data_IF_113819288909
#
_entry.id   IF_113819288909
#
_cell.length_a   1.000
_cell.length_b   1.000
_cell.length_c   1.000
_cell.angle_alpha   90.00
_cell.angle_beta   90.00
_cell.angle_gamma   90.00
#
_symmetry.space_group_name_H-M   'P 1'
#
loop_
_entity.id
_entity.type
_entity.pdbx_description
1 polymer ?
#
# COMPACT_ATOMS: atom_id res chain seq x y z
N UNK A 1 -34.12 27.05 48.81
CA UNK A 1 -32.83 27.12 49.67
C UNK A 1 -32.83 25.79 50.29
N UNK A 2 -33.36 24.71 49.65
CA UNK A 2 -33.39 23.07 50.16
C UNK A 2 -33.24 22.51 49.20
N UNK A 3 -32.96 22.50 47.61
CA UNK A 3 -32.93 21.61 46.76
C UNK A 3 -31.55 21.05 46.36
N UNK A 4 -30.42 22.01 47.13
CA UNK A 4 -28.50 22.32 46.43
C UNK A 4 -27.56 21.23 47.50
N UNK A 5 -28.54 20.63 48.91
CA UNK A 5 -28.04 20.07 49.66
C UNK A 5 -28.04 18.52 49.75
N UNK A 6 -28.74 18.56 48.35
CA UNK A 6 -28.96 16.29 48.23
C UNK A 6 -28.12 15.81 47.26
N UNK A 7 -27.23 16.82 46.49
CA UNK A 7 -26.54 16.20 45.41
C UNK A 7 -24.89 15.85 46.01
N UNK A 8 -24.78 16.87 47.11
CA UNK A 8 -23.64 16.68 47.22
C UNK A 8 -22.71 15.63 48.56
N UNK A 9 -23.89 14.75 48.87
CA UNK A 9 -24.07 13.50 49.24
C UNK A 9 -23.84 12.45 48.76
N UNK A 10 -23.87 12.16 47.62
CA UNK A 10 -24.04 10.84 46.67
C UNK A 10 -22.69 10.93 45.76
N UNK A 11 -22.16 11.83 45.61
CA UNK A 11 -20.64 12.17 44.70
C UNK A 11 -19.72 11.58 46.22
N UNK A 12 -19.97 11.31 47.20
CA UNK A 12 -19.17 11.14 48.05
C UNK A 12 -19.03 10.15 48.64
N UNK A 13 -20.22 9.07 48.08
CA UNK A 13 -20.27 7.50 48.23
C UNK A 13 -19.73 6.85 46.77
N UNK A 14 -19.49 7.38 46.07
CA UNK A 14 -19.15 6.67 45.11
C UNK A 14 -17.20 6.96 44.74
N UNK A 15 -16.42 7.62 45.58
CA UNK A 15 -15.15 7.77 45.63
C UNK A 15 -14.55 6.73 46.53
N UNK A 16 -15.36 5.60 47.04
CA UNK A 16 -14.54 5.12 47.97
C UNK A 16 -14.69 3.41 47.86
N UNK A 17 -14.85 2.96 46.70
CA UNK A 17 -14.39 1.48 45.98
C UNK A 17 -13.31 1.33 45.21
N UNK A 18 -12.21 2.32 45.40
CA UNK A 18 -10.59 2.28 44.97
C UNK A 18 -9.73 2.11 46.21
N UNK A 19 -9.16 1.26 46.55
CA UNK A 19 -8.34 1.06 47.36
C UNK A 19 -8.53 -0.19 48.84
N UNK A 20 -8.38 -1.34 49.09
CA UNK A 20 -7.53 -1.98 50.14
C UNK A 20 -7.93 -3.77 49.45
N UNK A 21 -6.79 -4.29 48.79
CA UNK A 21 -6.44 -5.75 49.39
C UNK A 21 -5.28 -5.90 48.64
N UNK A 22 -4.39 -5.57 49.46
CA UNK A 22 -2.98 -6.27 49.39
C UNK A 22 -2.60 -7.25 50.69
N UNK A 23 -2.30 -8.41 50.00
CA UNK A 23 -0.63 -8.85 51.20
C UNK A 23 -1.00 -10.77 50.45
N UNK A 24 0.76 -10.69 50.40
CA UNK A 24 1.54 -11.57 49.88
C UNK A 24 1.20 -13.47 50.67
N UNK A 25 1.92 -14.13 49.49
CA UNK A 25 2.89 -15.38 49.10
C UNK A 25 2.91 -16.41 50.39
N UNK A 26 2.75 -17.79 50.63
CA UNK A 26 4.15 -18.56 50.08
C UNK A 26 3.84 -19.65 49.23
N UNK A 27 5.45 -20.24 49.05
CA UNK A 27 6.02 -21.17 48.09
C UNK A 27 5.72 -22.39 48.41
N UNK A 28 6.10 -23.42 47.30
CA UNK A 28 6.82 -25.08 46.64
C UNK A 28 5.70 -25.64 45.94
N UNK A 29 6.17 -26.50 45.50
CA UNK A 29 7.02 -27.13 44.52
C UNK A 29 6.45 -28.51 43.94
N UNK A 30 7.39 -28.13 42.56
CA UNK A 30 8.06 -29.78 41.62
C UNK A 30 6.70 -30.65 41.17
N UNK A 31 6.80 -31.04 39.60
CA UNK A 31 7.00 -32.00 38.78
C UNK A 31 7.23 -31.53 37.91
N UNK A 32 8.31 -32.01 37.14
CA UNK A 32 9.25 -32.60 35.88
C UNK A 32 8.46 -32.82 34.56
N UNK A 33 8.77 -32.12 33.55
CA UNK A 33 8.47 -33.06 32.12
C UNK A 33 9.69 -32.02 31.09
N UNK A 34 10.78 -32.85 30.89
CA UNK A 34 11.91 -32.87 30.20
C UNK A 34 10.94 -32.17 28.86
N UNK A 35 12.10 -31.66 28.06
CA UNK A 35 11.94 -31.86 26.77
C UNK A 35 13.41 -30.62 26.02
N UNK A 36 14.55 -31.15 25.99
CA UNK A 36 15.22 -30.78 24.94
C UNK A 36 15.35 -29.04 24.24
N UNK A 37 16.78 -28.53 24.42
CA UNK A 37 17.30 -27.56 24.15
C UNK A 37 17.53 -27.59 22.77
N UNK A 38 17.25 -26.62 21.72
CA UNK A 38 17.93 -26.18 20.61
C UNK A 38 17.68 -25.04 20.45
N UNK A 39 19.05 -24.62 21.18
CA UNK A 39 19.40 -23.26 20.45
C UNK A 39 19.84 -23.25 19.49
N UNK A 40 19.15 -22.85 18.11
CA UNK A 40 19.64 -22.54 16.52
C UNK A 40 20.03 -21.16 16.41
N UNK A 41 21.51 -20.69 16.64
CA UNK A 41 21.72 -19.24 16.08
C UNK A 41 21.18 -18.50 14.81
N UNK A 42 20.49 -17.49 14.63
CA UNK A 42 20.02 -16.64 13.85
C UNK A 42 20.78 -15.76 13.36
N UNK A 43 22.28 -16.20 12.38
CA UNK A 43 23.07 -15.28 12.11
C UNK A 43 21.95 -14.22 11.07
N UNK A 44 21.88 -13.02 11.64
CA UNK A 44 21.53 -11.63 10.78
C UNK A 44 22.70 -11.76 9.56
N UNK A 45 22.46 -12.20 8.70
CA UNK A 45 23.05 -11.79 7.41
C UNK A 45 22.11 -10.25 6.94
N UNK A 46 22.85 -9.15 7.14
CA UNK A 46 22.30 -8.18 6.93
C UNK A 46 22.69 -7.95 5.43
N UNK A 47 21.65 -8.15 4.14
CA UNK A 47 21.60 -7.94 2.59
C UNK A 47 21.64 -6.49 2.58
N UNK A 48 22.62 -5.76 2.47
CA UNK A 48 22.43 -4.34 1.85
C UNK A 48 22.85 -4.63 0.03
N UNK A 49 21.88 -4.33 -0.42
CA UNK A 49 21.96 -4.45 -2.19
C UNK A 49 21.29 -3.46 -2.52
N UNK A 50 22.24 -2.28 -2.90
CA UNK A 50 21.69 -0.99 -4.01
C UNK A 50 22.33 -1.64 -5.08
N UNK A 51 21.37 -2.26 -5.90
CA UNK A 51 21.73 -2.41 -7.33
C UNK A 51 21.11 -1.82 -8.21
N UNK A 52 22.04 -1.08 -8.84
CA UNK A 52 21.92 -0.03 -9.68
C UNK A 52 23.13 -0.40 -11.10
N UNK A 53 22.49 -1.85 -11.69
CA UNK A 53 22.91 -2.23 -13.17
C UNK A 53 21.83 -2.97 -14.15
N UNK A 54 21.92 -2.08 -15.23
CA UNK A 54 20.73 -2.70 -15.83
C UNK A 54 20.77 -4.09 -16.76
N UNK A 55 21.43 -4.96 -15.52
CA UNK A 55 21.07 -6.36 -16.14
C UNK A 55 19.34 -7.14 -15.49
N UNK A 56 18.68 -7.58 -16.59
CA UNK A 56 17.79 -8.52 -16.31
C UNK A 56 18.42 -9.77 -15.66
N UNK A 57 17.91 -9.65 -14.20
CA UNK A 57 18.25 -10.70 -13.28
C UNK A 57 16.95 -12.25 -14.11
N UNK A 58 18.47 -12.95 -14.31
CA UNK A 58 18.23 -14.45 -14.71
C UNK A 58 17.90 -15.46 -13.73
N UNK A 59 17.36 -15.09 -12.12
CA UNK A 59 17.13 -15.84 -11.28
C UNK A 59 15.29 -15.91 -11.02
N UNK A 60 14.68 -16.77 -11.80
CA UNK A 60 13.49 -17.02 -11.95
C UNK A 60 12.39 -16.58 -10.45
N UNK A 61 13.28 -16.99 -9.38
CA UNK A 61 12.71 -16.75 -7.92
C UNK A 61 12.37 -14.73 -7.88
N UNK A 62 12.43 -14.06 -8.80
CA UNK A 62 12.55 -12.98 -8.41
C UNK A 62 12.41 -11.67 -9.45
N UNK A 63 11.80 -12.02 -10.77
CA UNK A 63 11.37 -11.41 -12.15
C UNK A 63 9.68 -11.40 -11.67
N UNK A 64 9.54 -9.98 -11.73
CA UNK A 64 7.81 -9.26 -11.86
C UNK A 64 7.21 -10.06 -12.72
N UNK A 65 6.01 -11.00 -12.34
CA UNK A 65 5.27 -11.34 -13.29
C UNK A 65 4.58 -10.36 -14.02
N UNK A 66 4.38 -10.39 -15.66
CA UNK A 66 3.77 -9.35 -16.25
C UNK A 66 2.14 -9.85 -16.59
N UNK A 67 2.14 -10.52 -16.64
CA UNK A 67 0.80 -11.30 -16.42
C UNK A 67 0.12 -10.85 -14.95
N UNK A 68 0.70 -10.93 -13.74
CA UNK A 68 -0.03 -10.22 -12.37
C UNK A 68 1.16 -9.62 -11.99
N UNK A 69 1.49 -8.54 -12.14
CA UNK A 69 2.61 -7.77 -11.56
C UNK A 69 1.93 -7.64 -10.15
N UNK A 70 2.83 -7.54 -9.29
CA UNK A 70 3.25 -7.13 -7.71
C UNK A 70 3.18 -5.51 -7.17
N UNK A 71 2.05 -5.03 -6.75
CA UNK A 71 2.07 -3.55 -6.45
C UNK A 71 1.69 -3.86 -4.70
N UNK A 72 2.81 -3.59 -3.59
CA UNK A 72 2.55 -3.79 -2.24
C UNK A 72 1.74 -2.78 -1.76
N UNK A 73 2.49 -1.37 -2.33
CA UNK A 73 2.03 -0.68 -1.99
C UNK A 73 0.62 0.00 -2.39
N UNK A 74 -0.02 -0.09 -3.57
CA UNK A 74 -1.44 -0.91 -3.49
C UNK A 74 -2.28 -1.54 -2.94
N UNK A 75 -1.63 -3.04 -2.78
CA UNK A 75 -2.42 -3.44 -1.80
C UNK A 75 -2.46 -3.30 -0.28
N UNK A 76 -1.30 -2.46 -0.08
CA UNK A 76 -1.28 -1.99 1.49
C UNK A 76 -2.30 -0.72 1.49
N UNK A 77 -2.49 0.16 0.45
CA UNK A 77 -3.74 1.02 0.77
C UNK A 77 -4.84 0.59 0.40
N UNK A 78 -5.02 -0.47 0.23
CA UNK A 78 -6.01 -1.72 -0.08
C UNK A 78 -6.46 -2.19 1.28
N UNK A 79 -6.11 -2.17 2.35
CA UNK A 79 -5.70 -3.30 3.51
C UNK A 79 -5.46 -4.53 3.10
N UNK A 80 -5.17 -4.67 2.00
CA UNK A 80 -4.76 -6.38 1.55
C UNK A 80 -3.37 -6.68 2.03
N UNK A 81 -3.64 -8.27 2.74
CA UNK A 81 -2.82 -8.20 3.51
C UNK A 81 -1.59 -9.88 2.37
N UNK A 82 -0.40 -8.83 1.40
CA UNK A 82 -0.10 -10.02 0.74
C UNK A 82 0.47 -11.05 1.24
N UNK A 83 0.63 -12.07 1.02
CA UNK A 83 0.84 -13.39 1.08
C UNK A 83 2.18 -13.81 0.36
N UNK A 84 3.09 -14.88 1.22
CA UNK A 84 4.37 -14.95 0.12
C UNK A 84 4.31 -14.84 -1.39
N UNK A 85 5.55 -14.18 -1.89
CA UNK A 85 5.57 -14.20 -3.13
C UNK A 85 5.99 -15.34 -3.74
N UNK A 86 5.78 -15.79 -5.32
CA UNK A 86 6.34 -16.90 -5.59
C UNK A 86 6.35 -16.72 -7.20
N UNK A 87 6.94 -17.48 -8.35
CA UNK A 87 7.24 -17.43 -9.90
C UNK A 87 6.45 -19.12 -10.16
N UNK A 88 6.40 -19.73 -9.10
CA UNK A 88 5.93 -20.76 -9.28
C UNK A 88 5.25 -22.10 -8.19
N UNK A 89 4.57 -22.85 -8.41
CA UNK A 89 4.14 -23.87 -7.47
C UNK A 89 5.67 -24.28 -6.64
N UNK A 90 6.26 -24.60 -6.62
CA UNK A 90 7.73 -25.38 -5.99
C UNK A 90 8.31 -23.79 -4.94
N UNK A 91 7.91 -23.18 -5.45
CA UNK A 91 8.65 -22.20 -4.26
C UNK A 91 7.52 -21.75 -3.32
N UNK A 92 6.57 -22.60 -3.24
CA UNK A 92 5.27 -22.43 -2.16
C UNK A 92 6.18 -23.63 -0.97
N UNK A 93 6.58 -22.95 0.43
CA UNK A 93 6.74 -23.73 1.15
C UNK A 93 6.52 -25.03 1.67
N UNK A 94 4.41 -25.45 1.49
CA UNK A 94 3.92 -26.39 1.66
C UNK A 94 3.49 -26.71 0.04
N UNK A 95 3.20 -28.29 -0.14
CA UNK A 95 2.65 -28.85 -1.35
C UNK A 95 1.22 -28.51 -1.52
N UNK A 96 0.55 -27.91 -0.27
CA UNK A 96 -0.91 -27.61 -0.42
C UNK A 96 -1.25 -26.46 -0.89
N UNK A 97 -0.09 -25.27 -1.47
CA UNK A 97 -0.19 -24.22 -1.61
C UNK A 97 -0.26 -24.49 -3.34
N UNK A 98 -0.39 -23.45 -4.19
CA UNK A 98 -0.62 -22.88 -5.18
C UNK A 98 -0.01 -21.71 -5.46
N UNK A 99 0.72 -20.65 -6.34
CA UNK A 99 1.00 -19.71 -7.18
C UNK A 99 0.08 -19.14 -7.96
N UNK A 100 -0.58 -18.65 -7.37
CA UNK A 100 -1.91 -17.93 -8.30
C UNK A 100 -1.85 -16.23 -8.14
N UNK A 101 -2.51 -16.17 -8.68
CA UNK A 101 -2.82 -14.27 -9.06
C UNK A 101 -3.48 -13.81 -7.77
N UNK A 102 -3.18 -13.04 -6.78
CA UNK A 102 -4.05 -11.99 -5.92
C UNK A 102 -4.08 -11.06 -6.01
N UNK A 103 -4.47 -10.18 -7.43
CA UNK A 103 -4.56 -9.10 -7.54
C UNK A 103 -3.13 -8.01 -7.44
N UNK A 104 -3.72 -7.01 -6.90
CA UNK A 104 -2.35 -6.33 -6.06
C UNK A 104 -1.57 -6.64 -5.49
N UNK A 105 -1.49 -7.79 -4.68
CA UNK A 105 -0.58 -8.42 -4.33
C UNK A 105 0.21 -9.25 -5.13
N UNK A 106 -0.15 -9.52 -6.71
CA UNK A 106 0.40 -10.59 -7.76
C UNK A 106 0.60 -12.07 -7.43
N UNK A 107 1.83 -12.95 -7.95
CA UNK A 107 1.51 -13.91 -7.83
C UNK A 107 2.24 -14.06 -6.62
N UNK A 108 1.37 -15.00 -5.25
CA UNK A 108 0.99 -15.20 -4.22
C UNK A 108 0.95 -16.75 -3.88
N UNK A 109 1.48 -17.09 -2.60
CA UNK A 109 0.97 -18.55 -2.49
C UNK A 109 0.24 -18.48 -1.50
N UNK A 110 -1.00 -19.23 -2.59
CA UNK A 110 -2.05 -19.17 -1.74
C UNK A 110 -2.50 -20.49 -1.44
N UNK A 111 -3.21 -20.92 -0.57
CA UNK A 111 -3.87 -22.16 0.33
C UNK A 111 -5.07 -22.52 -0.60
N UNK A 112 -5.85 -23.08 -1.46
CA UNK A 112 -6.84 -23.03 -2.30
C UNK A 112 -8.22 -23.63 -1.71
N UNK A 113 -7.99 -25.08 -0.38
CA UNK A 113 -8.67 -25.17 0.14
C UNK A 113 -9.11 -24.11 1.42
N UNK A 114 -8.24 -23.00 1.78
CA UNK A 114 -9.07 -22.36 2.65
C UNK A 114 -9.73 -21.48 2.19
N UNK A 115 -11.17 -21.43 2.78
CA UNK A 115 -12.27 -21.24 2.93
C UNK A 115 -12.01 -19.73 3.91
N UNK A 116 -13.05 -18.63 2.74
CA UNK A 116 -13.74 -17.54 3.49
C UNK A 116 -14.86 -17.79 4.64
N UNK A 117 -15.16 -16.77 5.40
CA UNK A 117 -16.24 -16.86 6.37
C UNK A 117 -17.44 -16.91 5.90
N UNK A 118 -18.37 -17.55 6.49
CA UNK A 118 -19.90 -17.66 6.84
C UNK A 118 -20.14 -15.84 6.30
N UNK A 119 -20.95 -15.86 5.53
CA UNK A 119 -21.64 -14.53 5.11
C UNK A 119 -23.35 -14.92 5.63
N UNK A 120 -23.78 -13.84 6.98
CA UNK A 120 -25.13 -13.94 6.94
C UNK A 120 -25.75 -13.07 5.85
N UNK A 121 -27.02 -13.01 5.43
CA UNK A 121 -27.81 -12.42 4.97
C UNK A 121 -28.17 -11.15 5.34
N UNK A 122 -27.79 -10.02 4.65
CA UNK A 122 -28.23 -8.63 4.84
C UNK A 122 -29.12 -8.53 5.39
N UNK A 123 -29.42 -7.46 6.00
CA UNK A 123 -30.70 -7.09 6.77
C UNK A 123 -31.53 -6.47 5.95
N UNK A 124 -31.22 -5.81 4.30
CA UNK A 124 -32.20 -5.63 3.72
C UNK A 124 -30.91 -5.80 1.88
N UNK A 125 -31.82 -6.75 1.05
CA UNK A 125 -31.65 -7.10 -0.02
C UNK A 125 -31.53 -8.79 0.36
N UNK A 126 -29.88 -9.45 -0.43
CA UNK A 126 -29.99 -10.92 -0.22
C UNK A 126 -28.49 -11.03 -1.08
N UNK A 127 -27.54 -11.99 -0.39
CA UNK A 127 -26.26 -12.08 -1.22
C UNK A 127 -26.37 -14.01 -1.43
N UNK A 128 -25.43 -14.23 -2.45
CA UNK A 128 -25.58 -15.14 -3.38
C UNK A 128 -23.86 -15.29 -3.20
N UNK A 129 -23.78 -16.78 -2.92
CA UNK A 129 -22.11 -17.34 -3.56
C UNK A 129 -22.27 -17.74 -4.22
N UNK A 130 -21.23 -17.94 -4.93
CA UNK A 130 -20.60 -18.89 -6.16
C UNK A 130 -19.93 -20.01 -5.25
N UNK A 131 -19.32 -19.48 -4.13
CA UNK A 131 -18.35 -20.93 -3.58
C UNK A 131 -17.85 -19.95 -1.89
N UNK A 132 -16.63 -20.70 -1.17
CA UNK A 132 -16.30 -19.74 -0.23
C UNK A 132 -14.71 -20.27 -0.30
N UNK A 133 -14.29 -20.64 -1.37
CA UNK A 133 -12.70 -21.07 -2.05
C UNK A 133 -12.49 -19.69 -2.33
N UNK A 134 -10.72 -19.31 -2.43
CA UNK A 134 -10.22 -18.45 -3.27
C UNK A 134 -10.84 -17.76 -4.78
N UNK A 135 -10.89 -16.78 -4.71
CA UNK A 135 -11.46 -16.35 -6.50
C UNK A 135 -13.09 -16.42 -6.01
N UNK A 136 -13.71 -17.12 -5.47
CA UNK A 136 -14.98 -17.28 -5.28
C UNK A 136 -15.71 -15.89 -4.67
N UNK A 137 -17.34 -15.90 -5.32
CA UNK A 137 -17.80 -14.63 -5.68
C UNK A 137 -18.95 -14.32 -4.22
N UNK A 138 -19.07 -13.32 -3.58
CA UNK A 138 -20.07 -12.69 -2.93
C UNK A 138 -21.05 -11.73 -3.73
N UNK A 139 -22.01 -11.96 -4.31
CA UNK A 139 -22.98 -11.25 -5.06
C UNK A 139 -23.75 -10.62 -3.93
N UNK A 140 -24.54 -8.92 -3.91
CA UNK A 140 -25.31 -8.67 -3.14
C UNK A 140 -25.80 -8.04 -4.40
N UNK A 141 -27.23 -8.04 -4.10
CA UNK A 141 -28.81 -7.16 -4.50
C UNK A 141 -29.84 -6.81 -3.60
N UNK A 142 -30.09 -5.95 -4.51
CA UNK A 142 -30.83 -4.78 -3.40
C UNK A 142 -32.52 -5.35 -3.90
N UNK A 143 -33.23 -4.99 -3.19
CA UNK A 143 -35.17 -4.64 -3.58
C UNK A 143 -34.95 -3.95 -4.63
N UNK A 144 -36.13 -3.97 -5.17
CA UNK A 144 -36.54 -2.64 -6.12
C UNK A 144 -36.56 -1.29 -5.24
N UNK A 145 -36.09 -0.01 -5.81
CA UNK A 145 -36.14 1.15 -5.45
C UNK A 145 -34.58 1.03 -4.67
N UNK A 146 -33.68 0.20 -4.73
CA UNK A 146 -32.63 0.06 -4.30
C UNK A 146 -31.46 -0.11 -4.71
N UNK A 147 -30.13 0.54 -4.42
CA UNK A 147 -29.30 0.13 -4.78
C UNK A 147 -28.09 -0.34 -3.89
N UNK A 148 -27.18 -1.11 -4.46
CA UNK A 148 -26.20 -1.14 -3.55
C UNK A 148 -25.08 -0.29 -3.41
N UNK A 149 -24.83 0.06 -1.71
CA UNK A 149 -24.12 1.45 -1.73
C UNK A 149 -22.96 0.60 -1.14
N UNK A 150 -21.06 0.47 -1.82
CA UNK A 150 -20.27 0.03 -1.53
C UNK A 150 -20.02 -1.09 -2.76
N UNK A 151 -19.20 -2.51 -2.54
CA UNK A 151 -19.15 -3.30 -3.03
C UNK A 151 -19.66 -4.27 -3.28
N UNK A 152 -20.54 -4.47 -5.05
CA UNK A 152 -21.17 -5.05 -5.39
C UNK A 152 -21.33 -6.46 -5.31
N UNK A 153 -19.80 -7.02 -5.29
CA UNK A 153 -19.26 -8.33 -5.50
C UNK A 153 -18.33 -8.25 -4.76
N UNK A 154 -18.15 -8.81 -3.71
CA UNK A 154 -16.97 -9.76 -2.75
C UNK A 154 -15.96 -10.64 -3.53
N UNK A 155 -14.81 -11.04 -3.60
CA UNK A 155 -14.06 -11.68 -3.78
C UNK A 155 -13.58 -12.66 -2.73
N UNK A 156 -13.48 -13.72 -2.26
CA UNK A 156 -12.34 -14.60 -1.72
C UNK A 156 -10.98 -14.39 -1.69
N UNK A 157 -10.49 -13.40 -0.96
CA UNK A 157 -9.13 -13.19 -1.22
C UNK A 157 -7.85 -14.05 -0.48
N UNK A 158 -6.77 -14.15 -1.35
CA UNK A 158 -5.62 -15.11 -0.62
C UNK A 158 -5.76 -15.60 0.87
N UNK A 159 -5.55 -14.44 1.60
CA UNK A 159 -5.41 -14.36 3.06
C UNK A 159 -6.85 -15.33 3.29
N UNK A 160 -7.61 -15.60 2.76
CA UNK A 160 -9.60 -16.70 3.67
C UNK A 160 -10.22 -15.38 4.15
N UNK A 161 -9.94 -13.69 3.29
CA UNK A 161 -10.98 -12.89 4.04
C UNK A 161 -12.01 -12.38 2.65
N UNK A 162 -12.91 -11.95 2.94
CA UNK A 162 -14.08 -11.29 2.22
C UNK A 162 -13.21 -9.78 1.69
N UNK A 163 -13.16 -9.83 0.35
CA UNK A 163 -12.81 -8.24 0.22
C UNK A 163 -13.49 -7.18 0.33
N UNK A 164 -12.84 -5.96 0.87
CA UNK A 164 -13.88 -4.91 1.16
C UNK A 164 -14.88 -5.37 2.73
N UNK A 165 -16.01 -4.62 2.74
CA UNK A 165 -16.86 -4.39 3.86
C UNK A 165 -18.17 -4.76 3.47
N UNK A 166 -19.05 -5.15 3.70
CA UNK A 166 -20.44 -6.06 3.71
C UNK A 166 -21.23 -4.53 2.92
N UNK A 167 -21.38 -4.26 1.52
CA UNK A 167 -22.61 -3.32 1.07
C UNK A 167 -23.80 -3.02 1.87
N UNK A 168 -24.15 -1.92 1.53
CA UNK A 168 -25.83 -1.68 2.19
C UNK A 168 -26.59 -1.44 0.87
N UNK A 169 -28.02 -1.58 1.24
CA UNK A 169 -29.00 -1.43 0.31
C UNK A 169 -29.12 0.18 0.33
N UNK A 170 -29.28 1.14 -0.17
CA UNK A 170 -30.27 2.73 -0.02
C UNK A 170 -30.67 3.13 -1.46
N UNK A 171 -31.19 3.99 -0.81
CA UNK A 171 -32.48 4.34 -2.23
C UNK A 171 -31.33 5.22 -2.88
N UNK A 172 -31.09 6.61 -2.59
CA UNK A 172 -31.30 7.73 -3.80
C UNK A 172 -29.78 8.78 -3.29
N UNK A 173 -28.71 8.50 -2.11
CA UNK A 173 -27.84 9.09 -1.36
C UNK A 173 -26.84 8.67 -1.45
N UNK A 174 -25.67 8.43 -2.41
CA UNK A 174 -24.36 8.02 -2.43
C UNK A 174 -23.30 8.65 -3.44
N UNK A 175 -22.19 8.84 -3.36
CA UNK A 175 -21.34 9.09 -4.25
C UNK A 175 -21.39 7.92 -5.19
N UNK A 176 -20.70 8.22 -6.84
CA UNK A 176 -20.15 7.29 -7.27
C UNK A 176 -18.69 7.35 -7.38
N UNK A 177 -17.66 6.54 -8.28
CA UNK A 177 -16.48 6.68 -8.49
C UNK A 177 -15.70 8.41 -8.11
N UNK A 178 -14.98 8.00 -7.51
CA UNK A 178 -13.85 9.21 -6.90
C UNK A 178 -13.47 9.76 -7.78
N UNK A 179 -12.78 10.89 -8.04
CA UNK A 179 -12.09 11.98 -9.14
C UNK A 179 -11.08 11.23 -9.49
N UNK A 180 -10.56 11.06 -10.93
CA UNK A 180 -9.23 10.06 -10.80
C UNK A 180 -7.96 11.71 -11.05
N UNK A 181 -7.11 11.80 -10.23
CA UNK A 181 -6.24 12.31 -10.44
C UNK A 181 -4.77 11.94 -11.60
N UNK A 182 -4.04 12.96 -12.24
CA UNK A 182 -2.77 12.40 -13.07
C UNK A 182 -1.57 12.26 -12.06
N UNK A 183 -0.74 11.33 -12.34
CA UNK A 183 0.24 10.17 -11.44
C UNK A 183 -0.46 9.97 -9.95
N UNK A 184 -1.32 9.74 -9.80
CA UNK A 184 -1.88 9.51 -8.13
C UNK A 184 -2.86 8.03 -8.56
N UNK A 185 -2.57 7.52 -7.27
CA UNK A 185 -3.71 6.12 -7.30
C UNK A 185 -4.61 6.23 -5.86
N UNK A 186 -5.62 5.79 -5.42
CA UNK A 186 -6.46 6.10 -4.11
C UNK A 186 -6.76 4.79 -3.64
N UNK A 187 -7.03 4.90 -2.24
CA UNK A 187 -7.62 3.61 -1.45
C UNK A 187 -8.80 3.21 -1.63
N UNK A 188 -9.78 3.51 -2.82
CA UNK A 188 -10.80 2.98 -3.25
C UNK A 188 -10.89 1.41 -4.50
N UNK A 189 -11.46 0.45 -4.02
CA UNK A 189 -11.56 -0.65 -4.64
C UNK A 189 -11.76 -0.40 -5.69
N UNK A 190 -11.04 -1.05 -6.90
CA UNK A 190 -11.15 -1.07 -8.38
C UNK A 190 -12.61 -1.43 -9.06
N UNK A 191 -13.36 -2.57 -8.16
CA UNK A 191 -14.78 -2.92 -8.25
C UNK A 191 -15.90 -2.02 -7.93
N UNK A 192 -15.18 -0.97 -7.28
CA UNK A 192 -16.49 -0.02 -6.21
C UNK A 192 -16.61 0.89 -6.98
N UNK A 193 -17.92 0.57 -7.56
CA UNK A 193 -18.70 2.00 -7.88
C UNK A 193 -19.44 2.61 -7.18
N UNK A 194 -20.25 2.62 -6.06
CA UNK A 194 -20.97 2.87 -5.00
C UNK A 194 -20.01 3.37 -3.71
N UNK A 195 -20.24 4.50 -3.24
CA UNK A 195 -19.49 5.41 -2.07
C UNK A 195 -20.63 5.61 -0.77
N UNK A 196 -20.70 5.50 0.42
CA UNK A 196 -21.66 5.85 1.85
C UNK A 196 -21.09 7.35 1.51
N UNK A 197 -22.54 8.06 1.98
CA UNK A 197 -22.16 9.18 2.83
C UNK A 197 -20.99 9.22 3.97
N UNK A 198 -20.11 9.84 4.18
CA UNK A 198 -19.09 9.94 5.33
C UNK A 198 -17.72 9.63 4.39
N UNK A 199 -17.84 8.34 3.39
CA UNK A 199 -17.02 7.90 3.02
C UNK A 199 -15.56 8.61 3.19
N UNK A 200 -14.60 8.39 2.99
CA UNK A 200 -13.38 9.32 2.45
C UNK A 200 -12.44 8.35 1.95
N UNK A 201 -11.71 8.67 1.11
CA UNK A 201 -10.63 7.97 -0.07
C UNK A 201 -9.49 8.65 0.07
N UNK A 202 -8.74 8.51 0.22
CA UNK A 202 -6.91 8.69 0.02
C UNK A 202 -6.60 8.52 -0.51
N UNK A 203 -5.94 10.15 -1.58
CA UNK A 203 -4.74 9.46 -2.72
C UNK A 203 -3.51 9.64 -2.38
N UNK A 204 -2.58 9.07 -3.15
CA UNK A 204 -1.24 8.47 -3.16
C UNK A 204 -0.72 9.10 -4.36
N UNK A 205 0.41 9.66 -4.23
CA UNK A 205 1.12 10.37 -5.94
C UNK A 205 1.89 8.90 -5.68
N UNK A 206 2.30 9.02 -7.35
CA UNK A 206 2.72 7.75 -8.09
C UNK A 206 4.20 8.18 -7.34
N UNK A 207 5.03 7.37 -7.47
CA UNK A 207 6.89 6.84 -7.05
C UNK A 207 7.18 8.12 -8.35
N UNK A 208 7.53 8.95 -7.29
CA UNK A 208 8.31 9.81 -8.44
C UNK A 208 8.03 11.16 -8.63
N UNK A 209 6.80 11.41 -7.95
CA UNK A 209 6.40 12.07 -7.85
C UNK A 209 6.02 13.05 -5.95
N UNK A 210 5.48 14.21 -6.44
CA UNK A 210 5.49 14.77 -4.72
C UNK A 210 4.29 15.58 -4.82
N UNK A 211 3.78 14.83 -3.63
CA UNK A 211 2.07 15.35 -3.29
C UNK A 211 2.71 17.03 -2.92
N UNK A 212 1.36 17.74 -3.49
CA UNK A 212 1.72 19.32 -3.49
C UNK A 212 -0.18 19.30 -3.18
N UNK A 213 -0.50 19.90 -1.76
CA UNK A 213 -1.75 19.98 -1.49
C UNK A 213 -2.81 18.97 -0.07
N UNK A 214 -4.31 18.70 -0.79
CA UNK A 214 -4.63 18.10 0.33
C UNK A 214 -5.41 16.91 -0.30
N UNK A 215 -4.66 14.90 0.43
CA UNK A 215 -4.81 14.13 -0.81
C UNK A 215 -6.00 13.64 -0.31
N UNK A 216 -7.54 14.41 0.01
CA UNK A 216 -8.55 13.96 1.16
C UNK A 216 -9.69 13.81 0.24
N UNK A 217 -10.08 12.83 0.01
CA UNK A 217 -11.73 13.10 -0.47
C UNK A 217 -12.60 12.45 0.34
N UNK A 218 -13.85 13.50 0.50
CA UNK A 218 -15.01 13.05 1.47
C UNK A 218 -15.94 13.01 0.75
N UNK A 219 -17.10 11.82 0.71
CA UNK A 219 -18.31 11.68 -0.24
C UNK A 219 -19.58 12.31 0.99
N UNK A 220 -19.62 14.12 0.63
CA UNK A 220 -21.38 14.42 1.12
C UNK A 220 -22.20 14.88 0.49
N UNK A 221 -22.91 15.02 1.03
CA UNK A 221 -24.67 15.42 0.41
C UNK A 221 -24.54 16.98 0.43
N UNK A 222 -25.20 17.95 -0.18
CA UNK A 222 -25.45 19.02 -0.07
C UNK A 222 -26.71 18.83 -1.22
N UNK A 223 -27.68 19.96 -0.85
CA UNK A 223 -29.37 19.88 -1.21
C UNK A 223 -29.63 18.53 -1.98
N UNK A 224 -29.43 17.60 -1.08
CA UNK A 224 -29.91 16.27 -1.16
C UNK A 224 -29.00 15.59 -2.59
N UNK A 225 -28.10 15.96 -3.42
CA UNK A 225 -27.22 15.40 -4.15
C UNK A 225 -25.65 15.24 -3.12
N UNK A 226 -25.52 14.27 -3.69
CA UNK A 226 -24.56 13.63 -3.25
C UNK A 226 -22.93 13.46 -4.36
N UNK A 227 -21.34 14.21 -3.62
CA UNK A 227 -20.74 14.80 -4.55
C UNK A 227 -19.61 14.14 -3.69
N UNK A 228 -18.17 14.08 -4.29
CA UNK A 228 -17.21 13.80 -3.99
C UNK A 228 -16.63 15.89 -3.46
N UNK A 229 -15.93 15.18 -2.54
CA UNK A 229 -15.64 16.98 -2.32
C UNK A 229 -14.22 16.46 -1.80
N UNK A 230 -13.04 17.74 -2.51
CA UNK A 230 -11.68 17.36 -2.87
C UNK A 230 -11.29 16.22 -3.76
N UNK A 231 -10.54 15.79 -3.79
CA UNK A 231 -9.08 15.89 -3.24
C UNK A 231 -8.67 17.34 -3.92
N UNK A 232 -8.01 18.22 -3.17
CA UNK A 232 -7.47 19.26 -3.77
C UNK A 232 -5.79 18.85 -3.82
N UNK A 233 -5.49 18.08 -4.57
CA UNK A 233 -3.86 17.76 -5.02
C UNK A 233 -3.43 17.79 -6.01
N UNK A 234 -2.35 18.21 -6.20
CA UNK A 234 -1.52 17.76 -7.06
C UNK A 234 0.16 16.78 -7.18
N UNK A 235 0.01 16.44 -8.48
CA UNK A 235 1.12 15.32 -7.81
C UNK A 235 2.38 15.81 -9.08
N UNK A 236 3.12 16.45 -8.61
CA UNK A 236 4.10 16.86 -9.60
C UNK A 236 5.54 16.30 -9.31
N UNK A 237 6.33 16.13 -10.63
CA UNK A 237 7.45 14.96 -10.78
C UNK A 237 8.75 15.97 -9.89
N UNK A 238 9.36 14.80 -8.83
CA UNK A 238 10.14 15.43 -7.44
C UNK A 238 11.42 15.78 -8.58
N UNK A 239 12.11 17.17 -8.06
CA UNK A 239 12.65 17.36 -9.01
C UNK A 239 14.35 17.00 -8.26
N UNK A 240 15.43 16.72 -9.38
CA UNK A 240 17.21 16.50 -9.04
C UNK A 240 17.73 17.49 -8.35
N UNK A 241 17.06 18.88 -8.75
CA UNK A 241 17.94 19.97 -8.80
C UNK A 241 18.72 19.89 -10.05
N UNK A 242 19.38 21.40 -10.29
CA UNK A 242 20.46 21.13 -11.57
C UNK A 242 21.40 20.87 -11.28
N UNK A 243 22.34 20.06 -11.90
CA UNK A 243 23.32 19.46 -11.73
C UNK A 243 24.01 20.47 -12.12
N UNK A 244 25.84 20.44 -11.78
CA UNK A 244 26.75 20.48 -11.57
C UNK A 244 27.43 21.39 -12.98
N UNK A 245 28.25 21.60 -13.59
CA UNK A 245 29.14 21.58 -14.81
C UNK A 245 30.03 20.80 -14.68
N UNK A 246 30.75 19.64 -14.87
CA UNK A 246 31.97 19.25 -15.17
C UNK A 246 33.11 20.42 -15.28
N UNK A 247 34.41 20.50 -14.52
CA UNK A 247 35.63 21.09 -15.11
C UNK A 247 35.71 21.53 -15.85
N UNK A 248 36.00 22.65 -17.23
CA UNK A 248 36.30 22.07 -18.69
C UNK A 248 35.41 21.72 -19.73
N UNK A 249 33.95 21.60 -18.99
CA UNK A 249 32.89 21.22 -19.55
C UNK A 249 31.63 22.04 -18.96
N UNK A 250 30.23 21.55 -19.85
CA UNK A 250 29.35 22.12 -19.74
C UNK A 250 28.32 20.72 -19.73
N UNK A 251 26.77 20.49 -18.96
CA UNK A 251 25.63 19.97 -19.32
C UNK A 251 24.50 20.46 -19.87
N UNK A 252 23.83 19.76 -21.30
CA UNK A 252 22.58 20.33 -21.46
C UNK A 252 21.53 19.26 -21.29
N UNK A 253 19.98 19.62 -21.34
CA UNK A 253 19.02 19.30 -20.23
C UNK A 253 17.63 20.18 -20.66
N UNK A 254 16.78 19.38 -21.11
CA UNK A 254 15.71 20.24 -20.87
C UNK A 254 14.32 20.19 -19.33
N UNK A 255 15.00 18.99 -18.84
CA UNK A 255 14.08 18.87 -17.58
C UNK A 255 14.78 17.93 -16.62
N UNK A 256 14.83 18.74 -15.46
CA UNK A 256 15.20 18.58 -14.10
C UNK A 256 14.77 17.68 -13.09
N UNK A 257 13.66 17.17 -13.35
CA UNK A 257 12.34 16.59 -12.95
C UNK A 257 12.65 15.51 -13.41
N UNK A 258 11.84 14.40 -12.47
CA UNK A 258 11.89 12.72 -12.70
C UNK A 258 11.70 11.92 -13.91
N UNK A 259 12.55 11.26 -14.35
CA UNK A 259 12.22 10.97 -15.65
C UNK A 259 13.69 11.75 -16.84
N UNK A 260 13.44 12.61 -16.44
CA UNK A 260 14.38 13.72 -16.96
C UNK A 260 15.84 13.27 -17.45
N UNK A 261 16.82 13.73 -18.15
CA UNK A 261 17.91 13.33 -18.67
C UNK A 261 18.59 14.74 -18.85
N UNK A 262 20.43 14.76 -18.56
CA UNK A 262 21.29 15.47 -19.19
C UNK A 262 22.20 14.52 -19.49
N UNK A 263 22.94 15.23 -20.84
CA UNK A 263 24.19 14.89 -21.32
C UNK A 263 25.25 16.03 -21.07
N UNK A 264 26.42 15.53 -20.64
CA UNK A 264 27.63 16.41 -20.33
C UNK A 264 28.58 16.23 -21.74
N UNK A 265 28.90 17.62 -21.83
CA UNK A 265 30.03 17.54 -22.88
C UNK A 265 31.43 18.40 -22.49
N UNK A 266 32.24 18.31 -23.04
CA UNK A 266 33.79 19.00 -23.07
C UNK A 266 33.90 19.57 -23.72
N UNK A 267 34.86 20.89 -22.82
CA UNK A 267 35.17 21.85 -24.05
C UNK A 267 36.35 21.34 -25.19
N UNK A 268 36.49 22.15 -26.22
CA UNK A 268 37.79 21.74 -27.05
C UNK A 268 39.36 21.67 -26.24
N UNK A 269 39.78 20.06 -26.77
CA UNK A 269 41.09 19.78 -25.91
C UNK A 269 40.67 18.83 -24.86
N UNK A 270 39.71 18.54 -24.56
CA UNK A 270 39.27 17.81 -23.37
C UNK A 270 38.65 16.71 -23.98
N UNK A 271 38.40 15.74 -23.37
CA UNK A 271 37.95 14.42 -23.23
C UNK A 271 37.46 14.09 -22.01
N UNK A 272 35.66 13.56 -22.27
CA UNK A 272 35.22 12.82 -21.32
C UNK A 272 35.09 12.02 -20.53
N UNK A 273 35.55 11.60 -19.49
CA UNK A 273 35.81 10.18 -18.55
C UNK A 273 34.81 9.83 -17.93
N UNK A 274 34.12 9.13 -18.09
CA UNK A 274 32.81 8.62 -17.20
C UNK A 274 31.23 8.71 -17.48
N UNK A 275 30.59 8.26 -17.25
CA UNK A 275 29.41 8.37 -17.88
C UNK A 275 28.78 9.63 -18.58
N UNK A 276 28.63 10.18 -19.85
CA UNK A 276 28.43 11.24 -20.54
C UNK A 276 26.34 11.52 -19.89
N UNK A 277 25.70 10.51 -19.43
CA UNK A 277 24.56 10.58 -19.45
C UNK A 277 24.38 10.95 -18.11
N UNK A 278 22.94 11.59 -17.48
CA UNK A 278 22.67 11.24 -15.98
C UNK A 278 20.81 11.49 -16.29
N UNK A 279 20.28 10.47 -15.05
CA UNK A 279 18.81 10.32 -15.38
C UNK A 279 18.56 10.86 -13.76
N UNK A 280 17.38 11.57 -13.99
CA UNK A 280 16.36 12.21 -12.83
C UNK A 280 15.50 10.93 -11.97
N UNK A 281 16.12 10.55 -11.18
CA UNK A 281 15.31 9.36 -10.62
C UNK A 281 14.40 9.56 -9.31
N UNK A 282 13.25 8.70 -9.14
CA UNK A 282 12.24 8.67 -8.51
C UNK A 282 12.34 9.48 -6.93
N UNK A 283 13.65 9.69 -6.29
CA UNK A 283 13.92 9.82 -5.14
C UNK A 283 14.19 11.37 -4.83
N UNK A 284 14.10 11.66 -6.19
CA UNK A 284 15.04 13.38 -6.55
C UNK A 284 16.71 13.12 -6.66
N UNK A 285 17.40 12.12 -6.65
CA UNK A 285 18.96 12.00 -7.30
C UNK A 285 18.82 12.00 -8.44
N UNK A 286 20.02 12.37 -8.88
CA UNK A 286 20.61 11.93 -10.64
C UNK A 286 21.62 10.62 -10.19
N UNK A 287 21.23 9.95 -11.29
CA UNK A 287 22.10 8.20 -11.74
C UNK A 287 22.66 8.43 -12.91
N UNK A 288 23.90 8.30 -13.31
CA UNK A 288 24.42 7.68 -11.51
C UNK A 288 25.10 9.15 -11.00
N UNK A 289 25.58 8.54 -9.54
CA UNK A 289 25.88 9.60 -8.55
C UNK A 289 27.45 10.57 -9.17
N UNK A 290 28.07 9.68 -9.24
CA UNK A 290 29.39 10.31 -9.98
C UNK A 290 29.53 11.09 -11.12
N UNK A 291 29.89 11.73 -11.23
CA UNK A 291 30.29 13.35 -12.12
C UNK A 291 30.83 12.60 -13.12
N UNK A 292 30.65 13.18 -14.56
CA UNK A 292 31.84 12.74 -15.50
C UNK A 292 33.13 14.12 -15.21
N UNK A 293 34.49 13.65 -15.55
CA UNK A 293 35.92 14.52 -15.73
C UNK A 293 36.04 15.18 -17.27
N UNK A 294 35.58 15.94 -17.26
CA UNK A 294 36.63 16.23 -18.93
C UNK A 294 38.34 16.04 -18.84
N UNK A 295 39.39 15.81 -18.95
CA UNK A 295 40.63 15.43 -19.08
C UNK A 295 41.34 15.69 -20.10
N UNK A 296 42.50 17.10 -20.35
CA UNK A 296 42.92 17.45 -21.53
C UNK A 296 43.21 16.09 -22.38
N UNK A 297 42.92 16.23 -23.40
CA UNK A 297 43.38 15.50 -24.69
C UNK A 297 45.41 15.60 -24.99
N UNK A 298 45.67 13.95 -25.00
CA UNK A 298 47.20 14.10 -25.22
C UNK A 298 47.17 15.02 -26.54
N UNK A 299 48.44 15.73 -26.68
CA UNK A 299 49.11 16.29 -28.03
C UNK A 299 49.06 14.82 -29.04
N UNK A 300 48.54 15.64 -30.46
CA UNK A 300 48.65 14.58 -31.62
C UNK A 300 50.61 14.88 -31.72
N UNK A 301 51.11 13.99 -31.34
CA UNK A 301 52.60 14.00 -32.01
C UNK A 301 52.77 13.66 -33.27
#
# INVERSE_FOLDING_TARGET
>A
MLLLKKNLLYWLLLSAILVKTVYCVPTAAVTEADDENDSEWDEDEESSEADDDGRVYKNPRNSPSTECPRDEEQATLLGQKCLRKCSSDEDCKSKKKKCLCDGACGMSCIKPDRECPDLSQPSLGSVTLSGKHFGSRATYTCPHGYHVVGLQSRLCQADGSWAGSEPVCKQNIYCLEPPTIEHARHSALPEQATFDLDSTVQYHCHTGYATAGFPRAKCLAVDGQASWYGPDISCEPRSCGQPPDPAHGWHAGESYTFGGKVTYHCGEGYELVGRAERYCQADGSWTPKELPTCVPQPAAD
#
